data_IF_006613355508
#
_entry.id   IF_006613355508
#
_cell.length_a   1.000
_cell.length_b   1.000
_cell.length_c   1.000
_cell.angle_alpha   90.00
_cell.angle_beta   90.00
_cell.angle_gamma   90.00
#
_symmetry.space_group_name_H-M   'P 1'
#
loop_
_entity.id
_entity.type
_entity.pdbx_description
1 polymer ?
#
# COMPACT_ATOMS: atom_id res chain seq x y z
N UNK A 1 36.24 -2.43 -46.32
CA UNK A 1 34.72 -2.65 -45.85
C UNK A 1 34.32 -3.19 -44.49
N UNK A 2 33.94 -2.05 -43.67
CA UNK A 2 32.44 -2.38 -43.70
C UNK A 2 32.33 -3.39 -42.04
N UNK A 3 31.64 -2.39 -41.01
CA UNK A 3 30.49 -2.07 -40.51
C UNK A 3 29.82 -2.99 -40.22
N UNK A 4 28.83 -3.13 -38.65
CA UNK A 4 28.36 -2.21 -38.30
C UNK A 4 28.47 -2.22 -36.49
N UNK A 5 28.79 -1.65 -35.51
CA UNK A 5 28.93 -1.21 -34.32
C UNK A 5 27.36 -1.04 -34.18
N UNK A 6 26.69 -1.97 -32.83
CA UNK A 6 25.20 -1.57 -32.44
C UNK A 6 25.40 0.09 -31.53
N UNK A 7 24.93 0.83 -32.78
CA UNK A 7 24.72 2.55 -32.19
C UNK A 7 23.40 2.43 -30.68
N UNK A 8 24.22 2.38 -29.42
CA UNK A 8 23.43 3.56 -28.28
C UNK A 8 23.76 4.06 -27.70
N UNK A 9 24.17 5.41 -28.90
CA UNK A 9 24.48 7.06 -28.30
C UNK A 9 23.54 7.46 -28.48
N UNK A 10 23.18 7.95 -26.86
CA UNK A 10 24.10 8.73 -25.40
C UNK A 10 23.73 9.60 -24.78
N UNK A 11 23.83 9.21 -23.55
CA UNK A 11 24.33 10.83 -22.62
C UNK A 11 24.31 10.03 -21.19
N UNK A 12 25.81 10.28 -20.35
CA UNK A 12 25.69 10.25 -19.55
C UNK A 12 24.41 10.09 -18.30
N UNK A 13 23.87 9.92 -17.83
CA UNK A 13 22.87 10.70 -16.73
C UNK A 13 23.73 10.25 -15.71
N UNK A 14 24.38 10.97 -15.61
CA UNK A 14 24.72 11.41 -13.26
C UNK A 14 23.37 12.10 -13.04
N UNK A 15 22.47 10.72 -12.20
CA UNK A 15 21.21 11.18 -11.78
C UNK A 15 21.59 11.02 -10.47
N UNK A 16 21.61 11.65 -9.62
CA UNK A 16 21.96 11.82 -8.06
C UNK A 16 20.47 10.98 -8.00
N UNK A 17 20.65 9.65 -6.62
CA UNK A 17 20.16 9.33 -5.76
C UNK A 17 18.28 9.75 -6.08
N UNK A 18 17.77 9.05 -7.03
CA UNK A 18 16.78 8.64 -7.21
C UNK A 18 16.41 7.17 -6.48
N UNK A 19 16.35 7.41 -4.95
CA UNK A 19 15.55 5.98 -4.45
C UNK A 19 14.61 5.29 -5.81
N UNK A 20 14.84 4.40 -5.61
CA UNK A 20 13.80 3.73 -6.65
C UNK A 20 12.80 3.59 -5.92
N UNK A 21 11.49 2.92 -6.76
CA UNK A 21 10.27 3.02 -5.64
C UNK A 21 11.29 1.77 -5.05
N UNK A 22 11.01 1.81 -3.89
CA UNK A 22 10.65 0.94 -2.87
C UNK A 22 9.33 0.20 -3.08
N UNK A 23 9.74 -0.91 -3.25
CA UNK A 23 8.56 -2.33 -3.36
C UNK A 23 7.59 -1.78 -3.60
N UNK A 24 6.41 -1.65 -4.36
CA UNK A 24 5.31 -1.39 -4.66
C UNK A 24 4.61 -2.46 -3.09
N UNK A 25 4.84 -1.83 -1.77
CA UNK A 25 3.99 -2.70 -0.85
C UNK A 25 2.57 -2.44 -1.54
N UNK A 26 1.84 -4.02 -1.46
CA UNK A 26 0.87 -4.26 -1.82
C UNK A 26 0.37 -3.18 -0.75
N UNK A 27 -0.27 -2.05 -0.93
CA UNK A 27 -0.77 -1.30 -0.11
C UNK A 27 -2.65 -1.54 -0.10
N UNK A 28 -2.65 -2.97 0.74
CA UNK A 28 -3.81 -3.29 0.66
C UNK A 28 -5.03 -2.31 2.01
N UNK A 29 -3.86 -1.15 2.34
CA UNK A 29 -5.24 0.15 3.34
C UNK A 29 -5.16 0.71 1.76
N UNK A 30 -6.83 1.17 1.77
CA UNK A 30 -7.36 2.08 0.94
C UNK A 30 -7.39 3.44 1.36
N UNK A 31 -6.74 3.82 2.86
CA UNK A 31 -7.01 5.27 3.46
C UNK A 31 -5.96 5.71 3.06
N UNK A 32 -6.34 7.27 2.35
CA UNK A 32 -4.94 8.09 2.19
C UNK A 32 -4.57 9.30 3.16
N UNK A 33 -5.73 9.44 3.56
CA UNK A 33 -6.29 10.83 4.86
C UNK A 33 -5.37 11.03 5.45
N UNK A 34 -4.87 12.58 5.24
CA UNK A 34 -3.44 12.76 6.55
C UNK A 34 -4.24 14.22 7.24
N UNK A 35 -5.01 13.82 7.79
CA UNK A 35 -5.31 15.01 8.40
C UNK A 35 -4.48 15.63 9.71
N UNK A 36 -3.65 17.07 9.31
CA UNK A 36 -2.66 17.96 10.07
C UNK A 36 -1.28 16.69 9.93
N UNK A 37 -1.35 16.56 8.44
CA UNK A 37 -0.12 15.45 8.38
C UNK A 37 0.21 14.26 9.00
N UNK A 38 -0.60 13.87 9.64
CA UNK A 38 -0.94 12.74 10.27
C UNK A 38 -1.27 11.33 9.37
N UNK A 39 -0.25 10.87 8.39
CA UNK A 39 -0.83 10.16 7.95
C UNK A 39 -0.86 8.55 8.39
N UNK A 40 -1.25 7.45 7.79
CA UNK A 40 -1.72 6.24 8.33
C UNK A 40 -0.33 5.02 8.03
N UNK A 41 -0.10 4.34 9.12
CA UNK A 41 1.48 3.37 8.93
C UNK A 41 0.88 2.81 8.08
N UNK A 42 1.96 2.42 7.22
CA UNK A 42 1.78 0.99 6.14
C UNK A 42 1.29 -0.28 7.10
N UNK A 43 0.43 -1.19 6.18
CA UNK A 43 0.36 -2.64 6.98
C UNK A 43 1.12 -3.00 5.75
N UNK A 44 1.83 -4.11 6.43
CA UNK A 44 3.03 -4.53 5.00
C UNK A 44 3.19 -6.38 5.80
N UNK A 45 3.63 -6.92 4.85
CA UNK A 45 4.11 -8.55 4.85
C UNK A 45 4.98 -8.89 6.01
N UNK A 46 4.95 -9.63 6.58
CA UNK A 46 5.98 -10.08 7.57
C UNK A 46 6.43 -12.04 7.06
N UNK A 47 7.34 -12.36 7.50
CA UNK A 47 8.02 -13.69 7.25
C UNK A 47 7.35 -14.42 8.24
N UNK A 48 6.67 -14.49 9.33
CA UNK A 48 6.03 -15.16 9.83
C UNK A 48 4.56 -15.65 9.60
N UNK A 49 4.50 -16.44 8.94
CA UNK A 49 3.19 -17.56 8.49
C UNK A 49 1.79 -17.40 9.41
N UNK A 50 2.30 -17.03 11.19
CA UNK A 50 1.19 -17.26 11.94
C UNK A 50 0.84 -15.40 12.19
N UNK A 51 1.56 -14.40 11.69
CA UNK A 51 1.52 -13.25 12.00
C UNK A 51 1.65 -12.46 10.86
N UNK A 52 1.07 -12.54 9.38
CA UNK A 52 1.51 -12.50 8.58
C UNK A 52 1.09 -10.47 8.07
N UNK A 53 0.87 -9.83 9.14
CA UNK A 53 0.59 -8.53 8.69
C UNK A 53 1.64 -7.90 10.41
N UNK A 54 2.16 -6.26 9.92
CA UNK A 54 2.79 -5.87 10.38
C UNK A 54 2.54 -4.15 10.47
N UNK A 55 2.23 -3.41 11.37
CA UNK A 55 2.07 -2.13 11.54
C UNK A 55 3.07 -1.56 12.62
N UNK A 56 3.80 -1.05 12.37
CA UNK A 56 4.70 0.10 13.27
C UNK A 56 5.62 -0.57 14.44
N UNK A 57 5.78 -1.96 13.69
CA UNK A 57 6.59 -3.16 14.42
C UNK A 57 5.84 -3.77 15.03
N UNK A 58 4.20 -3.45 15.11
CA UNK A 58 3.14 -4.69 16.07
C UNK A 58 2.86 -5.47 14.91
N UNK A 59 3.46 -7.13 14.89
CA UNK A 59 2.57 -7.89 14.21
C UNK A 59 1.01 -9.03 14.51
N UNK A 60 0.17 -8.64 13.23
CA UNK A 60 -1.02 -9.36 13.71
C UNK A 60 -1.14 -10.95 12.85
N UNK A 61 -2.31 -11.61 13.48
CA UNK A 61 -2.73 -12.51 12.52
C UNK A 61 -3.95 -12.74 11.56
N UNK A 62 -4.30 -11.45 11.69
CA UNK A 62 -5.24 -10.77 10.88
C UNK A 62 -5.51 -9.64 10.25
N UNK A 63 -5.54 -8.90 9.01
CA UNK A 63 -5.78 -8.04 8.10
C UNK A 63 -6.82 -6.57 9.39
N UNK A 64 -8.29 -7.17 9.75
CA UNK A 64 -8.79 -6.33 10.58
C UNK A 64 -8.29 -5.73 11.84
N UNK A 65 -7.06 -6.36 12.34
CA UNK A 65 -6.75 -6.15 13.52
C UNK A 65 -5.56 -5.12 12.81
N UNK A 66 -4.70 -5.62 11.76
CA UNK A 66 -4.03 -4.66 11.53
C UNK A 66 -4.24 -3.04 10.97
N UNK A 67 -5.56 -3.44 10.02
CA UNK A 67 -5.90 -1.75 9.84
C UNK A 67 -6.55 -1.44 10.98
N UNK A 68 -6.78 -1.82 12.16
CA UNK A 68 -7.43 -1.69 13.33
C UNK A 68 -6.79 -0.13 14.07
N UNK A 69 -5.11 -1.02 14.17
CA UNK A 69 -3.79 -0.56 14.95
C UNK A 69 -3.30 0.80 13.57
N UNK A 70 -3.29 0.50 12.57
CA UNK A 70 -3.02 1.98 11.46
C UNK A 70 -3.52 3.46 11.54
N UNK A 71 -4.96 3.13 11.93
CA UNK A 71 -6.03 3.99 11.85
C UNK A 71 -5.85 4.82 13.35
N UNK A 72 -6.03 3.07 14.58
CA UNK A 72 -5.69 4.05 15.77
C UNK A 72 -4.01 4.67 15.78
N UNK A 73 -3.11 4.41 15.31
CA UNK A 73 -1.52 5.15 15.31
C UNK A 73 -1.34 6.82 14.61
N UNK A 74 -2.32 6.40 13.34
CA UNK A 74 -2.74 7.80 12.75
C UNK A 74 -3.59 9.03 13.61
N UNK A 75 -4.34 8.43 14.26
CA UNK A 75 -5.20 8.91 15.43
C UNK A 75 -4.59 9.88 16.78
N UNK A 76 -3.76 8.88 17.16
CA UNK A 76 -2.71 9.10 17.60
C UNK A 76 -1.80 10.39 17.51
N UNK A 77 -1.38 10.52 16.53
CA UNK A 77 -0.41 11.22 15.47
C UNK A 77 -0.96 12.61 15.42
N UNK A 78 -2.38 12.31 15.00
CA UNK A 78 -3.00 13.60 14.76
C UNK A 78 -3.47 14.29 16.14
N UNK A 79 -3.62 13.55 17.27
CA UNK A 79 -4.08 14.09 18.42
C UNK A 79 -3.08 14.65 18.86
N UNK A 80 -1.49 14.04 19.17
CA UNK A 80 0.13 14.99 19.36
C UNK A 80 -0.34 16.08 18.57
N UNK A 81 -0.30 15.97 17.38
CA UNK A 81 -0.44 17.35 16.19
C UNK A 81 -1.47 18.43 16.74
N UNK A 82 -2.40 17.99 16.91
CA UNK A 82 -3.69 18.82 17.57
C UNK A 82 -3.58 19.96 18.90
N UNK A 83 -2.98 18.93 20.07
CA UNK A 83 -2.58 19.08 21.12
C UNK A 83 -1.12 19.94 21.68
N UNK A 84 -0.18 19.50 20.69
CA UNK A 84 0.88 20.09 20.52
C UNK A 84 1.09 22.12 19.97
N UNK A 85 0.02 22.14 19.25
CA UNK A 85 -0.35 23.61 18.89
C UNK A 85 -1.21 24.24 20.11
N UNK A 86 -1.75 23.86 21.21
CA UNK A 86 -2.58 24.29 21.60
C UNK A 86 -4.13 24.97 20.54
N UNK A 87 -4.21 23.78 19.95
CA UNK A 87 -5.50 24.15 19.25
C UNK A 87 -5.07 25.52 18.01
N UNK A 88 -4.25 26.38 18.26
CA UNK A 88 -4.18 27.32 17.67
C UNK A 88 -4.43 27.26 16.31
N UNK A 89 -4.27 26.20 15.60
CA UNK A 89 -4.61 25.92 13.85
C UNK A 89 -6.08 25.63 13.72
N UNK A 90 -6.48 24.86 14.55
CA UNK A 90 -8.48 25.14 15.06
C UNK A 90 -8.54 23.45 14.58
N UNK A 91 -7.38 22.66 14.37
CA UNK A 91 -7.45 21.24 14.44
C UNK A 91 -7.88 20.48 16.30
N UNK A 92 -8.73 19.81 15.79
CA UNK A 92 -9.33 18.87 17.16
C UNK A 92 -9.18 17.97 17.54
N UNK A 93 -8.57 17.29 18.43
CA UNK A 93 -8.85 15.97 18.88
C UNK A 93 -9.82 14.92 17.97
N UNK A 94 -11.33 15.59 18.17
CA UNK A 94 -12.48 14.77 17.76
C UNK A 94 -12.45 15.00 15.83
N UNK A 95 -11.37 15.61 15.40
CA UNK A 95 -11.77 15.67 14.00
C UNK A 95 -10.72 14.64 13.66
N UNK A 96 -9.46 13.88 14.64
CA UNK A 96 -8.42 12.62 14.76
C UNK A 96 -9.61 11.75 14.40
N UNK A 97 -10.36 11.85 15.64
CA UNK A 97 -11.79 11.08 15.94
C UNK A 97 -12.56 10.13 14.35
N UNK A 98 -12.93 11.38 14.14
CA UNK A 98 -13.63 11.33 12.39
C UNK A 98 -12.92 10.87 11.96
N UNK A 99 -11.60 11.33 11.71
CA UNK A 99 -10.04 10.69 10.58
C UNK A 99 -10.37 9.34 10.64
N UNK A 100 -10.31 8.66 12.06
CA UNK A 100 -9.89 7.38 12.73
C UNK A 100 -11.23 6.50 12.00
N UNK A 101 -12.30 7.33 11.86
CA UNK A 101 -13.73 6.50 11.65
C UNK A 101 -13.47 5.97 10.18
N UNK A 102 -13.25 7.52 9.61
CA UNK A 102 -13.52 7.06 7.70
C UNK A 102 -12.14 6.03 7.34
N UNK A 103 -11.06 6.31 8.27
CA UNK A 103 -9.76 5.34 7.79
C UNK A 103 -10.53 3.57 8.25
N UNK A 104 -11.36 3.15 9.24
CA UNK A 104 -11.90 2.13 9.51
C UNK A 104 -12.60 1.41 8.40
N UNK A 105 -13.31 2.87 8.10
CA UNK A 105 -14.19 2.57 6.80
C UNK A 105 -13.78 2.14 5.47
N UNK A 106 -13.05 2.69 4.88
CA UNK A 106 -11.94 2.14 4.29
C UNK A 106 -11.58 1.48 3.79
N UNK A 107 -10.88 0.81 5.34
CA UNK A 107 -10.62 -0.58 5.68
C UNK A 107 -11.75 -1.72 5.08
N UNK A 108 -12.76 -1.75 5.96
CA UNK A 108 -13.57 -2.48 5.91
C UNK A 108 -14.15 -2.77 4.28
N UNK A 109 -13.44 -1.98 3.31
CA UNK A 109 -14.46 -1.79 1.91
C UNK A 109 -13.12 -2.60 1.41
N UNK A 110 -12.19 -2.79 2.11
CA UNK A 110 -10.79 -3.47 1.12
C UNK A 110 -10.61 -4.56 0.41
N UNK A 111 -10.94 -4.92 -0.61
CA UNK A 111 -10.79 -5.70 -1.62
C UNK A 111 -9.91 -7.14 -1.62
N UNK A 112 -8.39 -6.32 -1.09
CA UNK A 112 -7.70 -7.15 -0.79
C UNK A 112 -6.84 -7.17 0.10
N UNK A 113 -7.32 -8.34 1.11
CA UNK A 113 -6.94 -8.25 2.68
C UNK A 113 -6.01 -9.04 3.13
N UNK A 114 -5.31 -9.73 2.47
CA UNK A 114 -4.01 -11.06 2.45
C UNK A 114 -2.78 -10.73 1.33
N UNK A 115 -1.85 -11.33 2.01
CA UNK A 115 -0.44 -11.08 1.02
C UNK A 115 -0.21 -12.47 -0.07
N UNK A 116 -0.93 -13.46 0.08
CA UNK A 116 -1.00 -14.65 -0.56
C UNK A 116 -1.18 -14.55 -2.25
N UNK A 117 -2.07 -13.23 -2.50
CA UNK A 117 -2.08 -12.92 -3.51
C UNK A 117 -0.98 -12.52 -4.59
N UNK A 118 0.49 -12.15 -3.64
CA UNK A 118 1.53 -11.72 -4.31
C UNK A 118 1.97 -13.04 -5.52
N UNK A 119 1.69 -14.13 -5.03
CA UNK A 119 2.16 -15.01 -5.83
C UNK A 119 0.94 -15.75 -7.01
N UNK A 120 0.04 -14.89 -6.95
CA UNK A 120 -1.33 -15.34 -7.70
C UNK A 120 -2.29 -13.67 -8.08
N UNK A 121 -1.46 -12.93 -8.56
CA UNK A 121 -2.05 -11.69 -9.01
C UNK A 121 -0.98 -11.02 -9.99
N UNK A 122 -0.17 -11.54 -10.81
CA UNK A 122 0.00 -11.28 -11.79
C UNK A 122 -1.24 -12.14 -12.99
N UNK A 123 -2.37 -11.51 -12.92
CA UNK A 123 -3.30 -12.19 -13.76
C UNK A 123 -4.33 -11.10 -13.32
N UNK A 124 -4.57 -9.67 -13.90
CA UNK A 124 -5.83 -8.93 -13.78
C UNK A 124 -5.39 -8.40 -14.77
N UNK A 125 -4.62 -8.24 -15.88
CA UNK A 125 -4.39 -8.07 -17.31
C UNK A 125 -6.28 -8.42 -17.17
N UNK A 126 -7.02 -7.75 -17.89
CA UNK A 126 -8.27 -7.92 -18.36
C UNK A 126 -8.71 -8.94 -19.20
N UNK A 127 -9.03 -10.43 -18.91
CA UNK A 127 -9.68 -11.66 -19.69
C UNK A 127 -11.24 -11.54 -19.28
N UNK A 128 -12.00 -10.87 -19.87
CA UNK A 128 -13.31 -11.22 -19.94
C UNK A 128 -13.20 -12.27 -20.77
N UNK A 129 -13.31 -13.47 -20.60
CA UNK A 129 -14.26 -14.65 -20.89
C UNK A 129 -15.15 -15.46 -20.82
N UNK A 130 -16.35 -14.27 -20.56
CA UNK A 130 -17.64 -15.31 -20.32
C UNK A 130 -17.62 -16.44 -21.92
N UNK A 131 -17.49 -17.79 -21.50
CA UNK A 131 -18.29 -19.06 -22.26
C UNK A 131 -17.32 -19.31 -23.74
N UNK A 132 -17.31 -20.89 -23.63
CA UNK A 132 -17.16 -21.61 -24.78
C UNK A 132 -16.04 -21.37 -25.64
N UNK A 133 -14.53 -21.47 -25.16
CA UNK A 133 -13.96 -22.54 -26.33
C UNK A 133 -12.53 -23.08 -25.79
N UNK A 134 -12.65 -24.07 -25.01
CA UNK A 134 -11.66 -25.26 -25.32
C UNK A 134 -11.43 -26.02 -25.99
N UNK A 135 -10.64 -24.83 -26.96
CA UNK A 135 -9.79 -25.33 -28.47
C UNK A 135 -8.53 -24.50 -28.62
N UNK A 136 -7.64 -24.70 -28.11
CA UNK A 136 -6.23 -24.95 -28.26
C UNK A 136 -5.07 -26.16 -28.40
N UNK A 137 -5.27 -26.51 -29.34
CA UNK A 137 -4.28 -27.93 -29.32
C UNK A 137 -2.86 -27.87 -28.51
N UNK A 138 -2.61 -28.67 -27.57
CA UNK A 138 -0.63 -28.63 -27.32
C UNK A 138 -0.83 -29.51 -28.64
N UNK A 139 -0.26 -29.09 -30.02
CA UNK A 139 0.80 -30.05 -30.77
C UNK A 139 1.96 -29.89 -30.63
N UNK A 140 3.07 -30.89 -30.84
CA UNK A 140 4.47 -31.19 -29.77
C UNK A 140 5.66 -30.67 -30.50
#
# INVERSE_FOLDING_TARGET
MNSGMCWCRGKPQTYSRANGPTEADIQIQTFTGALGGAAAEPITSTTDQNRPFEVGGDTFTDFKSAASRTCDNQKNACAKIANSGGNSNGLQVSDCDKQRETCLSAQDKATVTSFDSSASSQAQAQVVTSDDEFTYFCDP
#
